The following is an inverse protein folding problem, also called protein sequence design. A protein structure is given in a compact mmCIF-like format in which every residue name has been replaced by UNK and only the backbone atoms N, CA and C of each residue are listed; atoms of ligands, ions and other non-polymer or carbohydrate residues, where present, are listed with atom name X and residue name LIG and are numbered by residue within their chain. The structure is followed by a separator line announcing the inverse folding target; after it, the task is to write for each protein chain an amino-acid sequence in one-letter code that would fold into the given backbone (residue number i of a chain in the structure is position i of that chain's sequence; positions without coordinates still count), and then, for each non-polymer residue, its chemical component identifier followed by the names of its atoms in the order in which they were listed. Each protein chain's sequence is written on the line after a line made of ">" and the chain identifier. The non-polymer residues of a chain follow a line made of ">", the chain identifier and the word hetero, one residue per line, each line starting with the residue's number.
data_IF_947463799561
#
_entry.id   IF_947463799561
#
_cell.length_a   1.000
_cell.length_b   1.000
_cell.length_c   1.000
_cell.angle_alpha   90.00
_cell.angle_beta   90.00
_cell.angle_gamma   90.00
#
_symmetry.space_group_name_H-M   'P 1'
#
loop_
_entity.id
_entity.type
_entity.pdbx_description
1 polymer ?
#
# COMPACT_ATOMS: atom_id res chain seq x y z
N UNK A 1 42.12 -24.87 8.91
CA UNK A 1 40.82 -23.39 8.96
C UNK A 1 40.93 -22.34 7.84
N UNK A 2 40.17 -23.06 6.88
CA UNK A 2 39.78 -22.18 6.01
C UNK A 2 38.71 -23.15 4.72
N UNK A 3 37.56 -21.93 4.24
CA UNK A 3 36.55 -22.54 3.35
C UNK A 3 35.43 -23.13 3.35
N UNK A 4 34.86 -22.84 4.85
CA UNK A 4 33.23 -22.66 5.35
C UNK A 4 32.55 -21.47 5.02
N UNK A 5 32.97 -20.97 4.87
CA UNK A 5 32.02 -19.44 4.67
C UNK A 5 31.72 -18.95 3.36
N UNK A 6 31.55 -19.91 2.25
CA UNK A 6 31.10 -20.04 0.82
C UNK A 6 29.94 -20.90 0.85
N UNK A 7 29.33 -21.35 1.72
CA UNK A 7 28.15 -22.22 1.35
C UNK A 7 27.08 -21.34 1.88
N UNK A 8 27.00 -20.78 2.87
CA UNK A 8 26.53 -19.22 3.20
C UNK A 8 25.59 -18.09 2.37
N UNK A 9 27.23 -17.99 1.97
CA UNK A 9 26.69 -16.96 0.96
C UNK A 9 26.38 -17.58 -0.72
N UNK A 10 26.23 -18.80 -0.57
CA UNK A 10 25.58 -19.29 -2.13
C UNK A 10 24.41 -19.39 -1.46
N UNK A 11 23.41 -19.59 -0.06
CA UNK A 11 22.21 -19.45 -0.47
C UNK A 11 21.30 -18.52 -0.63
N UNK A 12 22.14 -17.32 -0.51
CA UNK A 12 21.95 -15.84 -1.58
C UNK A 12 21.77 -16.09 -2.67
N UNK A 13 21.47 -17.11 -3.57
CA UNK A 13 21.26 -16.97 -4.71
C UNK A 13 20.16 -17.62 -4.73
N UNK A 14 18.75 -17.34 -4.11
CA UNK A 14 17.64 -17.22 -4.18
C UNK A 14 17.30 -15.87 -5.63
N UNK A 15 16.82 -16.52 -6.62
CA UNK A 15 16.81 -15.33 -7.56
C UNK A 15 16.06 -14.06 -6.78
N UNK A 16 16.95 -12.56 -6.59
CA UNK A 16 16.11 -11.60 -6.32
C UNK A 16 16.24 -10.68 -7.61
N UNK A 17 14.94 -11.55 -8.58
CA UNK A 17 14.52 -10.58 -9.37
C UNK A 17 13.65 -9.80 -8.44
N UNK A 18 13.57 -8.10 -8.89
CA UNK A 18 13.26 -7.27 -8.36
C UNK A 18 10.78 -7.57 -8.84
N UNK A 19 10.36 -8.42 -8.09
CA UNK A 19 8.98 -8.56 -8.59
C UNK A 19 8.48 -7.09 -8.08
N UNK A 20 7.94 -6.83 -9.27
CA UNK A 20 7.55 -4.97 -9.35
C UNK A 20 5.80 -5.19 -8.96
N UNK A 21 5.48 -6.09 -8.59
CA UNK A 21 4.14 -6.43 -7.56
C UNK A 21 3.63 -6.54 -6.73
N UNK A 22 3.95 -5.56 -5.97
CA UNK A 22 3.28 -4.66 -4.74
C UNK A 22 2.40 -3.66 -4.59
N UNK A 23 2.35 -3.23 -6.37
CA UNK A 23 1.08 -2.23 -6.80
C UNK A 23 1.65 -0.55 -6.54
N UNK A 24 0.18 -0.67 -5.38
CA UNK A 24 0.14 0.51 -4.50
C UNK A 24 0.21 0.41 -3.01
N UNK A 25 0.80 -0.99 -2.96
CA UNK A 25 0.76 -1.33 -1.45
C UNK A 25 2.26 -0.58 -0.95
N UNK A 26 2.57 -0.42 -0.20
CA UNK A 26 3.59 -0.02 0.94
C UNK A 26 3.52 -0.68 2.29
N UNK A 27 4.44 -1.86 2.18
CA UNK A 27 4.49 -2.61 3.51
C UNK A 27 5.64 -2.53 4.52
N UNK A 28 6.66 -1.34 4.56
CA UNK A 28 7.64 -0.89 5.08
C UNK A 28 7.22 0.51 6.11
N UNK A 29 6.09 0.07 7.21
CA UNK A 29 5.41 1.15 7.75
C UNK A 29 6.22 1.62 9.34
N UNK A 30 7.20 0.87 9.51
CA UNK A 30 8.41 1.43 10.34
C UNK A 30 9.61 1.33 9.88
N UNK A 31 10.85 1.62 11.01
CA UNK A 31 12.50 2.07 10.54
C UNK A 31 12.49 0.57 10.73
N UNK A 32 11.99 -0.12 11.78
CA UNK A 32 12.93 -1.59 12.04
C UNK A 32 11.99 -2.55 11.04
N UNK A 33 11.20 -2.12 10.34
CA UNK A 33 10.23 -2.82 8.85
C UNK A 33 10.98 -2.30 7.86
N UNK A 34 11.86 -1.20 7.71
CA UNK A 34 12.39 -0.76 6.60
C UNK A 34 13.93 -1.38 6.98
N UNK A 35 14.29 -1.35 7.95
CA UNK A 35 15.86 -1.92 7.99
C UNK A 35 15.90 -3.34 8.16
N UNK A 36 14.93 -4.47 7.95
CA UNK A 36 14.33 -5.14 7.81
C UNK A 36 13.96 -6.09 6.20
N UNK A 37 13.88 -5.02 5.49
CA UNK A 37 13.16 -4.89 3.95
C UNK A 37 11.43 -5.68 4.11
N UNK A 38 10.90 -5.67 4.92
CA UNK A 38 9.98 -5.95 5.57
C UNK A 38 9.83 -7.49 6.26
N UNK A 39 11.15 -7.73 6.29
CA UNK A 39 10.60 -9.28 7.54
C UNK A 39 10.51 -8.31 8.68
N UNK A 40 9.08 -7.93 9.24
CA UNK A 40 9.18 -7.45 10.64
C UNK A 40 7.37 -7.97 11.40
N UNK A 41 7.39 -9.34 11.13
CA UNK A 41 5.76 -9.55 11.53
C UNK A 41 6.34 -10.58 12.76
N UNK A 42 7.03 -11.81 12.83
CA UNK A 42 7.44 -12.53 14.16
C UNK A 42 8.32 -12.09 15.45
N UNK A 43 9.28 -11.16 14.41
CA UNK A 43 10.40 -10.50 15.57
C UNK A 43 9.55 -8.85 15.90
N UNK A 44 8.39 -8.62 15.46
CA UNK A 44 7.77 -7.15 15.35
C UNK A 44 7.31 -7.63 17.46
N UNK A 45 8.42 -6.49 18.13
CA UNK A 45 8.13 -7.03 19.74
C UNK A 45 8.13 -5.57 20.07
N UNK A 46 8.29 -4.22 19.48
CA UNK A 46 8.43 -2.66 19.63
C UNK A 46 6.75 -2.06 19.48
N UNK A 47 6.76 -0.92 19.81
CA UNK A 47 5.30 -0.18 19.88
C UNK A 47 5.06 -0.58 18.40
N UNK A 48 5.68 -0.91 17.23
CA UNK A 48 5.51 -1.01 16.12
C UNK A 48 4.45 -2.45 15.56
N UNK A 49 4.60 -3.48 16.70
CA UNK A 49 3.82 -4.41 16.68
C UNK A 49 2.64 -4.38 16.86
N UNK A 50 1.86 -3.12 17.39
CA UNK A 50 0.36 -2.68 17.21
C UNK A 50 -0.10 -2.63 16.08
N UNK A 51 0.71 -2.87 15.26
CA UNK A 51 0.63 -2.43 13.15
C UNK A 51 0.69 -4.06 12.89
N UNK A 52 1.85 -4.27 12.77
CA UNK A 52 2.70 -5.99 12.11
C UNK A 52 2.29 -6.76 12.95
N UNK A 53 2.28 -7.17 13.94
CA UNK A 53 1.49 -8.33 14.36
C UNK A 53 1.42 -7.86 16.11
N UNK A 54 -0.29 -7.44 16.05
CA UNK A 54 -0.29 -6.98 17.77
C UNK A 54 -0.85 -7.86 18.33
N UNK A 55 -0.91 -9.16 18.02
CA UNK A 55 -1.30 -10.80 18.92
C UNK A 55 0.53 -10.37 19.96
N UNK A 56 1.89 -10.17 19.17
CA UNK A 56 2.90 -9.74 19.88
C UNK A 56 3.07 -8.89 21.09
N UNK A 57 2.24 -7.84 20.91
CA UNK A 57 2.22 -7.14 21.73
C UNK A 57 1.92 -7.73 23.18
N UNK A 58 1.26 -9.09 23.55
CA UNK A 58 1.53 -9.99 24.75
C UNK A 58 2.52 -10.82 25.25
N UNK A 59 3.78 -10.46 24.41
CA UNK A 59 5.17 -10.78 24.53
C UNK A 59 5.94 -9.68 24.89
N UNK A 60 5.58 -8.53 24.83
CA UNK A 60 6.57 -7.11 24.66
C UNK A 60 6.78 -7.23 26.29
N UNK A 61 7.54 -5.89 26.10
CA UNK A 61 7.80 -5.28 27.34
C UNK A 61 6.87 -4.96 27.92
N UNK A 62 6.80 -4.69 29.33
CA UNK A 62 5.34 -4.33 30.26
C UNK A 62 5.62 -2.82 30.41
N UNK A 63 4.64 -1.55 30.22
CA UNK A 63 4.89 -0.70 29.37
C UNK A 63 4.22 0.05 28.94
N UNK A 64 4.17 1.32 28.26
CA UNK A 64 3.70 2.14 27.87
C UNK A 64 5.09 1.79 26.86
N UNK A 65 4.43 1.66 25.64
CA UNK A 65 5.31 1.64 23.96
C UNK A 65 4.93 2.89 23.27
N UNK A 66 5.97 3.93 22.80
CA UNK A 66 5.52 4.38 21.97
C UNK A 66 6.72 4.59 21.07
N UNK A 67 6.48 4.65 19.44
CA UNK A 67 7.13 5.19 18.66
C UNK A 67 6.71 6.11 17.45
N UNK A 68 7.49 6.84 16.83
CA UNK A 68 7.01 7.64 16.37
C UNK A 68 7.97 7.94 15.16
N UNK A 69 8.02 7.76 13.41
CA UNK A 69 8.93 7.15 12.65
C UNK A 69 8.55 8.40 11.94
N UNK A 70 9.22 9.30 10.78
CA UNK A 70 9.34 9.62 9.65
C UNK A 70 10.55 9.49 8.87
N UNK A 71 9.73 8.60 7.55
CA UNK A 71 10.45 8.10 6.85
C UNK A 71 10.43 8.88 5.45
N UNK A 72 11.32 9.10 4.70
CA UNK A 72 11.28 9.73 3.55
C UNK A 72 11.35 9.14 2.54
N UNK A 73 10.24 9.12 1.48
CA UNK A 73 9.98 8.22 0.36
C UNK A 73 10.79 9.07 -1.07
N UNK A 74 11.65 8.24 -1.81
CA UNK A 74 12.09 9.15 -2.97
C UNK A 74 11.96 8.13 -3.84
N UNK A 75 10.79 8.72 -4.35
CA UNK A 75 10.28 8.33 -5.98
C UNK A 75 11.36 8.62 -6.81
N UNK A 76 12.12 7.87 -7.68
CA UNK A 76 12.91 8.28 -8.94
C UNK A 76 12.32 8.41 -10.13
N UNK A 77 12.64 9.01 -10.57
CA UNK A 77 11.94 8.99 -12.46
C UNK A 77 11.98 7.81 -13.32
N UNK A 78 11.14 7.25 -13.85
CA UNK A 78 10.75 6.61 -14.63
C UNK A 78 10.75 6.77 -16.15
N UNK A 79 11.41 6.69 -17.15
CA UNK A 79 11.62 6.78 -18.73
C UNK A 79 10.40 6.05 -19.39
N UNK A 80 9.92 6.45 -19.93
CA UNK A 80 8.80 5.58 -20.80
C UNK A 80 9.72 5.89 -22.26
N UNK A 81 9.71 4.51 -22.87
CA UNK A 81 10.33 4.49 -24.41
C UNK A 81 9.13 3.84 -25.08
N UNK A 82 8.40 4.60 -26.45
CA UNK A 82 6.85 4.36 -27.14
C UNK A 82 7.96 3.35 -28.51
N UNK A 83 7.41 1.70 -28.31
CA UNK A 83 7.81 0.82 -29.63
C UNK A 83 6.98 2.08 -30.66
N UNK A 84 6.70 2.77 -31.25
CA UNK A 84 5.70 3.46 -32.43
C UNK A 84 6.42 4.70 -32.95
N UNK A 85 7.08 5.87 -32.34
CA UNK A 85 7.78 6.44 -31.90
C UNK A 85 8.83 7.38 -30.73
N UNK A 86 9.80 7.62 -31.42
CA UNK A 86 10.90 8.16 -30.21
C UNK A 86 9.89 9.93 -29.73
N UNK A 87 9.22 10.43 -30.74
CA UNK A 87 8.43 11.43 -30.59
C UNK A 87 7.32 11.51 -29.13
N UNK A 88 7.15 9.99 -28.98
CA UNK A 88 6.12 9.51 -28.03
C UNK A 88 6.63 9.46 -26.72
N UNK A 89 8.15 9.28 -26.54
CA UNK A 89 9.06 9.25 -25.04
C UNK A 89 8.62 9.92 -24.46
N UNK A 90 8.77 9.80 -22.61
CA UNK A 90 8.66 11.09 -22.19
C UNK A 90 9.65 9.98 -20.72
N UNK A 91 9.72 10.97 -20.14
CA UNK A 91 10.22 10.57 -18.41
C UNK A 91 8.95 11.44 -17.58
N UNK A 92 8.73 10.95 -16.49
CA UNK A 92 8.33 11.09 -15.37
C UNK A 92 9.09 12.19 -14.91
N UNK A 93 8.39 12.74 -13.72
CA UNK A 93 8.89 13.73 -12.40
C UNK A 93 9.28 12.38 -11.31
N UNK A 94 10.78 12.95 -10.82
CA UNK A 94 10.93 12.57 -9.13
C UNK A 94 10.04 13.24 -7.80
N UNK A 95 9.23 12.39 -7.42
CA UNK A 95 8.63 12.92 -6.69
C UNK A 95 9.19 12.13 -4.71
N UNK A 96 8.79 13.14 -3.84
CA UNK A 96 9.24 13.10 -2.57
C UNK A 96 8.15 12.83 -1.45
N UNK A 97 8.61 12.09 -0.48
CA UNK A 97 6.99 12.27 -0.12
C UNK A 97 8.03 12.22 2.16
N UNK A 98 7.36 12.96 2.74
CA UNK A 98 7.76 12.72 4.14
C UNK A 98 6.47 12.04 4.80
N UNK A 99 6.51 10.39 5.01
CA UNK A 99 5.14 10.07 5.56
C UNK A 99 5.80 9.61 7.41
N UNK A 100 4.79 10.13 8.25
CA UNK A 100 4.76 10.25 9.87
C UNK A 100 4.16 8.75 10.13
N UNK A 101 4.37 7.92 10.82
CA UNK A 101 4.25 6.90 11.24
C UNK A 101 4.13 6.90 13.05
N UNK A 102 2.71 6.20 13.57
CA UNK A 102 2.83 6.33 15.02
C UNK A 102 2.22 5.21 15.54
N UNK A 103 3.04 4.93 16.75
CA UNK A 103 2.45 3.32 17.00
C UNK A 103 2.35 3.04 18.57
N UNK A 104 1.60 2.50 19.58
CA UNK A 104 1.55 2.86 20.40
C UNK A 104 1.20 1.45 21.34
N UNK A 105 1.68 0.82 22.44
CA UNK A 105 1.22 -0.28 22.89
C UNK A 105 1.07 -0.17 24.54
N UNK A 106 0.00 -0.38 25.34
CA UNK A 106 -0.49 -0.43 26.72
C UNK A 106 0.93 -1.28 27.15
N UNK A 107 0.44 -1.23 28.83
CA UNK A 107 0.60 -2.26 29.45
C UNK A 107 -0.21 -3.40 29.90
N UNK A 108 0.36 -4.38 30.33
CA UNK A 108 -0.77 -5.73 30.93
C UNK A 108 -1.81 -5.07 31.81
N UNK A 109 -3.16 -5.36 31.39
CA UNK A 109 -3.86 -5.22 31.70
C UNK A 109 -5.16 -6.86 32.31
N UNK A 110 -4.66 -7.86 32.90
CA UNK A 110 -5.17 -9.10 32.79
C UNK A 110 -4.96 -9.79 31.84
N UNK A 111 -3.91 -10.28 30.98
CA UNK A 111 -3.43 -10.36 29.96
C UNK A 111 -3.69 -9.68 28.83
N UNK A 112 -4.51 -8.96 28.61
CA UNK A 112 -4.85 -7.91 27.82
C UNK A 112 -4.38 -6.85 27.68
N UNK A 113 -3.67 -6.48 26.03
CA UNK A 113 -2.88 -5.34 26.02
C UNK A 113 -3.89 -4.52 24.57
N UNK A 114 -4.11 -3.01 24.60
CA UNK A 114 -4.06 -2.48 24.02
C UNK A 114 -3.33 -1.79 23.15
N UNK A 115 -3.67 -1.59 21.63
CA UNK A 115 -2.66 -1.38 20.60
C UNK A 115 -3.09 -0.41 19.79
N UNK A 116 -2.59 0.78 19.24
CA UNK A 116 -2.99 1.74 18.63
C UNK A 116 -1.66 2.02 17.19
N UNK A 117 -2.20 2.43 16.00
CA UNK A 117 -1.11 3.00 15.04
C UNK A 117 -1.73 3.69 14.16
N UNK A 118 -1.09 4.45 13.69
CA UNK A 118 -1.39 5.55 12.10
C UNK A 118 -0.17 5.29 11.02
N UNK A 119 -0.36 4.38 10.17
CA UNK A 119 0.16 4.33 9.39
C UNK A 119 -0.58 4.83 7.59
N UNK A 120 0.39 4.71 6.64
CA UNK A 120 -0.03 4.75 5.33
C UNK A 120 0.50 3.58 4.38
N UNK A 121 -0.14 2.71 4.47
CA UNK A 121 -0.02 0.96 4.00
C UNK A 121 -0.17 0.84 2.25
N UNK A 122 -0.66 2.03 2.17
CA UNK A 122 -0.98 2.22 0.29
C UNK A 122 -1.05 3.55 0.09
N UNK A 123 -0.39 3.71 -1.46
CA UNK A 123 -0.24 5.04 -1.69
C UNK A 123 0.45 4.84 -3.31
N UNK A 124 0.05 5.82 -4.36
CA UNK A 124 0.73 5.62 -5.34
C UNK A 124 1.04 7.28 -5.83
N UNK A 125 1.85 7.90 -6.29
CA UNK A 125 2.25 9.19 -7.08
C UNK A 125 2.89 9.14 -8.41
N UNK A 126 2.68 9.57 -9.06
CA UNK A 126 3.13 9.66 -10.62
C UNK A 126 3.15 10.84 -11.10
N UNK A 127 3.78 12.15 -11.76
CA UNK A 127 3.45 13.42 -12.76
C UNK A 127 4.58 12.59 -14.08
N UNK A 128 3.93 13.11 -15.24
CA UNK A 128 4.29 13.11 -16.53
C UNK A 128 4.09 14.39 -17.24
N UNK A 129 4.92 15.06 -17.47
CA UNK A 129 4.36 16.39 -18.30
C UNK A 129 4.88 16.71 -19.91
N UNK A 130 5.58 15.52 -20.21
CA UNK A 130 5.51 15.09 -21.51
C UNK A 130 4.06 14.89 -22.32
N UNK A 131 3.98 15.20 -23.80
CA UNK A 131 2.01 15.05 -23.97
C UNK A 131 1.81 14.11 -24.49
N UNK A 132 2.24 12.69 -24.75
CA UNK A 132 1.80 11.57 -24.92
C UNK A 132 1.73 10.79 -23.82
N UNK A 133 2.60 10.72 -22.48
CA UNK A 133 2.38 9.97 -21.58
C UNK A 133 1.30 10.75 -20.57
N UNK A 134 1.47 12.90 -20.94
CA UNK A 134 0.47 12.76 -20.37
C UNK A 134 -0.88 13.09 -20.37
N UNK A 135 -1.05 12.03 -21.28
CA UNK A 135 -2.63 11.95 -21.99
C UNK A 135 -3.37 10.86 -20.81
N UNK A 136 -2.36 9.78 -20.60
CA UNK A 136 -2.88 8.49 -19.62
C UNK A 136 -2.46 9.40 -18.08
N UNK A 137 -1.14 9.81 -17.81
CA UNK A 137 -1.19 9.77 -16.63
C UNK A 137 -0.41 11.23 -15.86
N UNK A 138 -0.87 12.65 -16.63
CA UNK A 138 -0.44 14.02 -16.46
C UNK A 138 -0.51 13.86 -14.59
N UNK A 139 -1.21 13.79 -13.97
CA UNK A 139 -1.34 13.75 -12.49
C UNK A 139 -2.02 12.84 -11.99
N UNK A 140 -1.44 11.30 -11.11
CA UNK A 140 -2.07 10.61 -10.60
C UNK A 140 -1.97 10.42 -8.95
N UNK A 141 -2.45 10.76 -7.86
CA UNK A 141 -1.94 10.41 -6.73
C UNK A 141 -2.74 9.52 -6.06
N UNK A 142 -2.75 8.63 -5.11
CA UNK A 142 -3.49 8.13 -4.28
C UNK A 142 -2.60 7.79 -2.46
N UNK A 143 -3.50 8.54 -1.72
CA UNK A 143 -3.33 8.57 -0.25
C UNK A 143 -3.87 8.02 0.46
N UNK A 144 -3.15 6.69 1.17
CA UNK A 144 -4.56 6.13 2.49
C UNK A 144 -3.72 6.21 3.29
N UNK A 145 -4.70 6.38 4.43
CA UNK A 145 -3.42 6.34 6.24
C UNK A 145 -4.79 5.52 6.29
N UNK A 146 -4.02 4.61 7.62
CA UNK A 146 -4.88 3.33 8.56
C UNK A 146 -4.60 3.62 9.54
N UNK A 147 -5.90 3.92 10.12
CA UNK A 147 -5.45 4.27 11.74
C UNK A 147 -6.57 2.91 12.22
N UNK A 148 -5.23 2.13 13.28
CA UNK A 148 -5.77 0.86 13.87
C UNK A 148 -5.54 0.69 14.88
N UNK A 149 -6.84 0.83 15.87
CA UNK A 149 -6.55 0.70 17.27
C UNK A 149 -7.12 -1.56 17.45
N UNK A 150 -6.11 -1.93 18.15
CA UNK A 150 -6.49 -3.24 18.06
C UNK A 150 -5.89 -3.41 19.45
N UNK A 151 -6.37 -4.94 19.80
CA UNK A 151 -6.37 -5.92 21.10
C UNK A 151 -5.80 -7.05 21.31
N UNK A 152 -4.85 -7.42 22.23
CA UNK A 152 -3.98 -8.63 22.29
C UNK A 152 -5.11 -9.38 23.46
N UNK A 153 -4.70 -10.54 23.37
CA UNK A 153 -5.29 -11.31 24.56
C UNK A 153 -3.96 -12.48 24.65
N UNK A 154 -3.24 -12.71 25.25
CA UNK A 154 -2.52 -13.66 25.92
C UNK A 154 -3.41 -14.96 26.63
N UNK A 155 -3.62 -16.48 25.66
CA UNK A 155 -4.31 -17.20 25.77
C UNK A 155 -3.46 -18.13 27.03
N UNK A 156 -2.08 -18.10 26.55
CA UNK A 156 -1.37 -19.06 27.72
C UNK A 156 0.26 -17.90 27.20
N UNK A 157 0.95 -18.50 28.66
CA UNK A 157 2.25 -17.86 28.67
C UNK A 157 3.06 -18.02 27.07
N UNK A 158 2.36 -18.91 26.14
CA UNK A 158 2.98 -19.02 24.74
C UNK A 158 2.39 -18.62 23.19
N UNK A 159 1.02 -18.41 23.82
CA UNK A 159 0.19 -17.98 22.99
C UNK A 159 -0.89 -16.95 23.19
N UNK A 160 -0.85 -16.05 22.22
CA UNK A 160 -1.76 -14.89 22.21
C UNK A 160 -2.63 -15.01 20.58
N UNK A 161 -3.28 -14.33 20.63
CA UNK A 161 -4.63 -13.67 19.51
C UNK A 161 -4.65 -12.04 19.89
N UNK A 162 -5.23 -11.64 18.57
CA UNK A 162 -5.38 -10.11 18.42
C UNK A 162 -6.52 -10.13 17.45
N UNK A 163 -7.22 -9.33 17.69
CA UNK A 163 -8.18 -8.18 16.68
C UNK A 163 -7.95 -6.52 16.24
N UNK A 164 -8.10 -6.16 15.54
CA UNK A 164 -8.49 -4.41 15.72
C UNK A 164 -9.00 -4.21 14.47
N UNK A 165 -9.43 -2.86 14.73
CA UNK A 165 -10.31 -2.33 13.50
C UNK A 165 -9.59 -1.38 12.71
N UNK A 166 -10.00 -1.11 11.14
CA UNK A 166 -8.83 -0.27 10.35
C UNK A 166 -9.99 0.63 9.97
N UNK A 167 -9.38 1.89 10.19
CA UNK A 167 -10.02 2.75 9.43
C UNK A 167 -9.24 3.70 8.62
N UNK A 168 -9.26 3.47 7.21
CA UNK A 168 -8.57 3.77 5.73
C UNK A 168 -9.02 4.88 5.42
N UNK A 169 -8.47 6.05 5.62
CA UNK A 169 -8.90 7.39 5.38
C UNK A 169 -7.90 7.79 4.20
N UNK A 170 -8.64 7.89 2.66
CA UNK A 170 -8.48 7.85 1.49
C UNK A 170 -8.43 9.18 0.84
N UNK A 171 -7.34 9.10 -0.26
CA UNK A 171 -7.66 10.83 -0.99
C UNK A 171 -6.70 10.38 -2.18
N UNK A 172 -7.34 10.70 -3.67
CA UNK A 172 -7.25 10.39 -5.04
C UNK A 172 -7.19 11.65 -5.97
N UNK A 173 -6.17 11.84 -6.65
CA UNK A 173 -6.47 13.00 -8.16
C UNK A 173 -6.02 12.47 -9.29
N UNK A 174 -6.63 12.32 -10.00
CA UNK A 174 -6.86 11.77 -11.57
C UNK A 174 -6.55 13.26 -12.28
N UNK A 175 -5.48 13.06 -13.17
CA UNK A 175 -5.57 14.53 -13.78
C UNK A 175 -5.03 14.22 -15.41
N UNK A 176 -5.18 13.86 -16.51
CA UNK A 176 -4.79 13.36 -17.15
C UNK A 176 -5.41 14.14 -18.95
N UNK A 177 -4.69 14.24 -20.10
CA UNK A 177 -5.42 15.12 -21.04
C UNK A 177 -4.45 15.04 -22.12
N UNK A 178 -4.62 15.16 -23.63
CA UNK A 178 -4.55 16.04 -24.00
C UNK A 178 -4.77 16.34 -25.82
N UNK A 179 -3.57 15.65 -26.73
CA UNK A 179 -4.38 16.12 -28.42
C UNK A 179 -4.24 14.50 -29.24
N UNK A 180 -5.16 14.57 -29.83
CA UNK A 180 -5.22 13.02 -30.76
C UNK A 180 -4.65 13.66 -32.11
N UNK A 181 -4.45 13.26 -33.11
CA UNK A 181 -3.60 12.95 -34.32
C UNK A 181 -3.98 14.21 -34.96
N UNK A 182 -5.55 14.26 -34.87
CA UNK A 182 -6.29 15.23 -35.36
C UNK A 182 -6.12 16.63 -34.97
N UNK A 183 -5.95 17.16 -33.62
CA UNK A 183 -5.64 17.80 -32.95
C UNK A 183 -6.84 18.36 -31.91
N UNK A 184 -7.71 17.03 -31.62
CA UNK A 184 -8.35 17.36 -30.89
C UNK A 184 -8.11 17.26 -29.25
N UNK A 185 -8.26 18.11 -28.36
CA UNK A 185 -7.69 18.75 -27.12
C UNK A 185 -9.04 17.78 -26.47
N UNK A 186 -8.54 17.02 -25.56
CA UNK A 186 -9.43 16.57 -24.20
C UNK A 186 -8.48 16.52 -23.21
N UNK A 187 -8.97 16.87 -21.84
CA UNK A 187 -8.70 16.93 -20.38
C UNK A 187 -10.03 16.29 -19.55
N UNK A 188 -8.94 16.05 -18.32
CA UNK A 188 -9.57 15.91 -17.21
C UNK A 188 -9.05 16.07 -15.80
N UNK A 189 -9.42 16.90 -15.39
CA UNK A 189 -9.49 16.83 -13.69
C UNK A 189 -10.41 16.18 -13.18
N UNK A 190 -10.06 15.38 -12.23
CA UNK A 190 -10.66 14.64 -11.41
C UNK A 190 -9.60 14.90 -9.46
N UNK A 191 -10.22 15.55 -8.63
CA UNK A 191 -9.90 15.73 -7.39
C UNK A 191 -11.12 15.39 -6.24
N UNK A 192 -10.62 14.47 -5.21
CA UNK A 192 -11.35 13.45 -4.50
C UNK A 192 -11.14 14.62 -3.45
N UNK A 193 -11.88 14.52 -2.42
CA UNK A 193 -12.10 14.94 -0.95
C UNK A 193 -11.58 13.08 0.27
N UNK A 194 -11.55 13.48 1.50
CA UNK A 194 -11.04 12.54 2.50
C UNK A 194 -12.15 12.03 2.68
N UNK A 195 -12.01 10.88 2.10
CA UNK A 195 -13.10 9.46 2.67
C UNK A 195 -12.83 8.31 3.49
N UNK A 196 -13.73 8.26 4.23
CA UNK A 196 -13.29 7.00 5.12
C UNK A 196 -13.83 5.78 5.21
N UNK A 197 -13.02 4.34 5.22
CA UNK A 197 -13.64 3.29 4.88
C UNK A 197 -13.08 1.99 5.86
N UNK A 198 -13.65 0.80 6.01
CA UNK A 198 -13.39 0.30 7.37
C UNK A 198 -13.45 -1.50 7.23
N UNK A 199 -12.33 -1.78 7.55
CA UNK A 199 -12.19 -3.61 7.12
C UNK A 199 -11.08 -3.51 8.99
N UNK A 200 -10.62 -5.11 9.08
CA UNK A 200 -10.68 -5.33 10.80
C UNK A 200 -8.98 -5.94 10.03
N UNK A 201 -8.70 -6.42 11.29
CA UNK A 201 -7.03 -7.22 11.32
C UNK A 201 -7.35 -8.15 12.01
N UNK A 202 -6.63 -9.23 12.11
CA UNK A 202 -6.64 -10.53 12.66
C UNK A 202 -5.23 -11.01 13.16
N UNK A 203 -4.99 -11.43 14.18
CA UNK A 203 -3.24 -11.74 14.23
C UNK A 203 -3.36 -12.81 15.44
N UNK A 204 -2.28 -14.16 15.01
CA UNK A 204 -1.98 -15.55 15.98
C UNK A 204 -0.59 -14.69 16.41
N UNK A 205 -0.18 -14.98 17.52
CA UNK A 205 1.26 -15.05 17.79
C UNK A 205 1.56 -16.09 18.97
N UNK A 206 2.73 -17.93 18.22
CA UNK A 206 3.12 -18.54 19.31
C UNK A 206 4.67 -18.34 19.69
N UNK A 207 4.93 -18.31 20.62
CA UNK A 207 6.40 -18.51 21.37
C UNK A 207 6.62 -19.66 22.01
N UNK A 208 6.79 -21.13 21.18
CA UNK A 208 7.12 -22.15 22.07
C UNK A 208 8.14 -22.31 22.92
N UNK A 209 9.03 -21.68 22.69
CA UNK A 209 10.40 -21.49 23.76
C UNK A 209 10.95 -19.74 23.07
N UNK A 210 11.52 -19.42 24.40
CA UNK A 210 11.75 -17.46 24.29
C UNK A 210 12.50 -17.53 23.04
N UNK A 211 13.38 -18.46 22.14
CA UNK A 211 14.22 -18.14 20.96
C UNK A 211 13.22 -18.21 19.79
N UNK A 212 12.09 -18.76 19.65
CA UNK A 212 11.55 -18.86 18.66
C UNK A 212 9.90 -18.47 18.91
N UNK A 213 9.36 -17.46 17.60
CA UNK A 213 8.11 -16.71 17.71
C UNK A 213 7.74 -17.11 16.33
N UNK A 214 6.21 -17.81 16.23
CA UNK A 214 5.98 -17.85 15.14
C UNK A 214 4.54 -17.13 14.42
N UNK A 215 4.19 -16.67 13.84
CA UNK A 215 3.17 -15.60 13.46
C UNK A 215 2.39 -15.32 12.08
N UNK A 216 0.98 -15.64 12.10
CA UNK A 216 -0.11 -15.18 11.46
C UNK A 216 -0.90 -14.36 11.27
N UNK A 217 -0.26 -13.35 10.57
CA UNK A 217 -1.45 -12.28 10.46
C UNK A 217 -2.42 -12.24 9.15
N UNK A 218 -3.70 -11.53 9.55
CA UNK A 218 -4.48 -11.03 7.88
C UNK A 218 -5.41 -9.74 8.68
N UNK A 219 -5.43 -8.84 7.41
CA UNK A 219 -5.69 -7.55 7.10
C UNK A 219 -6.50 -7.84 5.75
N UNK A 220 -7.81 -6.96 6.34
CA UNK A 220 -8.86 -7.74 5.24
C UNK A 220 -8.63 -6.29 4.19
N UNK A 221 -9.64 -6.91 3.61
CA UNK A 221 -9.83 -6.50 2.35
C UNK A 221 -10.51 -5.16 2.35
N UNK A 222 -10.47 -3.73 1.91
CA UNK A 222 -11.64 -2.76 1.79
C UNK A 222 -11.53 -1.98 0.86
N UNK A 223 -13.28 -1.97 0.30
CA UNK A 223 -13.27 -1.06 -0.51
C UNK A 223 -13.14 0.54 -1.00
N UNK A 224 -12.06 1.14 -0.83
CA UNK A 224 -12.01 2.52 -0.73
C UNK A 224 -13.13 3.66 -1.96
N UNK A 225 -13.97 4.05 -1.53
CA UNK A 225 -15.07 4.40 -1.78
C UNK A 225 -14.76 5.78 -1.95
N UNK A 226 -14.58 6.45 -3.06
CA UNK A 226 -13.62 7.42 -3.51
C UNK A 226 -14.69 8.69 -3.78
N UNK A 227 -14.97 9.75 -3.42
CA UNK A 227 -15.79 10.81 -4.46
C UNK A 227 -15.27 12.32 -4.51
N UNK A 228 -15.54 12.76 -5.88
CA UNK A 228 -14.39 14.07 -6.15
C UNK A 228 -14.86 14.92 -7.22
N UNK A 229 -15.10 15.98 -6.83
CA UNK A 229 -15.09 17.30 -8.41
C UNK A 229 -14.46 17.10 -9.63
N UNK A 230 -15.52 16.50 -10.57
CA UNK A 230 -14.69 16.08 -11.63
C UNK A 230 -14.91 17.28 -13.23
N UNK A 231 -14.34 17.66 -13.60
CA UNK A 231 -13.99 18.78 -14.94
C UNK A 231 -13.61 17.85 -15.69
N UNK A 232 -14.35 17.62 -16.79
CA UNK A 232 -13.65 17.75 -18.43
C UNK A 232 -14.01 18.73 -19.02
N UNK A 233 -13.16 18.50 -20.32
CA UNK A 233 -13.30 19.96 -20.99
C UNK A 233 -12.63 19.16 -22.80
N UNK A 234 -13.24 19.57 -23.91
CA UNK A 234 -12.65 19.60 -25.06
C UNK A 234 -12.84 20.60 -25.82
N UNK A 235 -12.18 20.18 -27.10
CA UNK A 235 -12.16 21.39 -28.35
C UNK A 235 -13.26 21.69 -29.38
N UNK A 236 -13.97 19.93 -29.18
CA UNK A 236 -14.79 20.31 -30.45
C UNK A 236 -15.80 19.27 -29.96
N UNK A 237 -17.11 19.38 -30.86
CA UNK A 237 -16.99 20.33 -32.44
C UNK A 237 -16.74 21.80 -32.02
N UNK A 238 -16.75 22.04 -30.46
CA UNK A 238 -16.75 23.82 -30.77
C UNK A 238 -16.36 23.34 -28.32
N UNK A 239 -15.11 24.06 -28.40
CA UNK A 239 -15.43 24.33 -26.74
C UNK A 239 -16.05 23.76 -25.75
N UNK A 240 -16.54 22.82 -25.24
CA UNK A 240 -17.34 22.16 -24.32
C UNK A 240 -16.36 21.69 -23.15
N UNK A 241 -17.21 22.02 -21.71
CA UNK A 241 -16.44 21.58 -20.40
C UNK A 241 -17.99 21.32 -19.77
N UNK A 242 -17.73 20.01 -19.07
CA UNK A 242 -19.01 19.25 -18.12
C UNK A 242 -18.17 19.03 -16.68
N UNK A 243 -19.20 19.45 -16.03
CA UNK A 243 -18.94 19.28 -14.26
C UNK A 243 -19.81 18.63 -14.07
N UNK A 244 -19.33 17.72 -12.89
CA UNK A 244 -20.23 16.64 -12.51
C UNK A 244 -19.06 16.39 -10.97
N UNK A 245 -20.18 15.19 -10.11
CA UNK A 245 -19.50 14.41 -9.66
C UNK A 245 -18.69 13.46 -9.80
N UNK A 246 -17.61 12.75 -9.80
CA UNK A 246 -16.77 11.60 -10.14
C UNK A 246 -16.69 10.59 -8.90
N UNK A 247 -16.97 9.35 -8.97
CA UNK A 247 -17.05 8.49 -8.11
C UNK A 247 -16.44 7.33 -8.60
N UNK A 248 -15.27 6.49 -7.58
CA UNK A 248 -14.31 5.29 -8.39
C UNK A 248 -14.18 4.50 -6.94
N UNK A 249 -14.18 3.31 -6.94
CA UNK A 249 -13.99 2.35 -5.96
C UNK A 249 -12.53 2.04 -6.16
N UNK A 250 -11.56 2.06 -4.91
CA UNK A 250 -10.15 1.27 -5.26
C UNK A 250 -9.62 0.16 -4.38
N UNK A 251 -9.42 -0.73 -4.56
CA UNK A 251 -9.41 -1.96 -3.62
C UNK A 251 -8.21 -1.44 -2.93
N UNK A 252 -8.20 -1.52 -1.55
CA UNK A 252 -7.03 -1.84 -0.21
C UNK A 252 -7.02 -3.60 0.03
N UNK A 253 -6.40 -4.43 -0.69
CA UNK A 253 -6.36 -5.88 -1.38
C UNK A 253 -6.37 -6.25 0.23
N UNK A 254 -6.67 -7.56 0.65
CA UNK A 254 -6.69 -8.10 1.77
C UNK A 254 -5.09 -8.61 1.44
N UNK A 255 -4.48 -8.91 2.97
CA UNK A 255 -2.68 -9.59 3.11
C UNK A 255 -2.76 -10.64 4.09
N UNK A 256 -2.62 -11.95 3.61
CA UNK A 256 -2.13 -13.06 4.70
C UNK A 256 -1.03 -12.98 4.55
N UNK A 257 -0.11 -12.97 6.59
CA UNK A 257 1.64 -12.97 5.88
C UNK A 257 1.72 -14.30 7.13
N UNK A 258 2.49 -15.22 6.89
CA UNK A 258 3.02 -16.38 7.99
C UNK A 258 4.38 -16.10 7.92
N UNK A 259 5.10 -15.76 9.24
CA UNK A 259 6.60 -15.33 9.37
C UNK A 259 6.67 -16.38 10.82
N UNK A 260 7.84 -16.82 10.67
CA UNK A 260 8.31 -17.55 11.75
C UNK A 260 9.92 -16.65 12.08
N UNK A 261 10.55 -16.11 13.13
CA UNK A 261 11.85 -15.54 13.89
C UNK A 261 12.18 -16.68 14.74
N UNK A 262 13.87 -16.14 14.79
CA UNK A 262 14.62 -17.59 15.49
C UNK A 262 15.62 -16.70 15.98
N UNK A 263 15.83 -16.64 17.44
CA UNK A 263 16.85 -15.72 17.87
C UNK A 263 18.09 -16.72 18.36
N UNK A 264 19.20 -16.67 17.89
CA UNK A 264 20.50 -17.12 18.51
C UNK A 264 21.61 -16.52 18.64
N UNK A 265 21.50 -16.27 20.21
CA UNK A 265 22.47 -15.08 21.20
C UNK A 265 21.62 -13.79 21.07
N UNK A 266 22.35 -13.18 19.68
CA UNK A 266 22.46 -11.73 19.72
C UNK A 266 22.14 -11.83 17.96
N UNK A 267 21.54 -13.27 16.80
CA UNK A 267 21.41 -12.67 16.11
C UNK A 267 19.90 -12.85 16.15
N UNK A 268 18.82 -12.40 15.58
CA UNK A 268 17.38 -12.91 15.35
C UNK A 268 17.34 -12.79 13.66
N UNK A 269 17.00 -14.56 12.74
CA UNK A 269 16.45 -14.29 11.84
C UNK A 269 15.30 -14.32 11.73
N UNK A 270 14.39 -13.71 10.74
CA UNK A 270 13.40 -13.62 10.72
C UNK A 270 12.69 -14.34 9.03
N UNK A 271 11.68 -15.60 8.70
CA UNK A 271 11.56 -15.42 7.46
C UNK A 271 10.10 -15.28 7.26
N UNK A 272 9.23 -14.52 6.17
CA UNK A 272 8.31 -14.34 5.82
C UNK A 272 7.74 -14.34 4.62
N UNK A 273 6.62 -14.98 4.76
CA UNK A 273 5.77 -15.18 3.06
C UNK A 273 4.62 -14.15 3.38
N UNK A 274 4.02 -12.80 2.61
CA UNK A 274 2.82 -12.73 2.47
C UNK A 274 2.38 -12.64 1.23
N UNK A 275 1.03 -12.82 1.41
CA UNK A 275 -0.08 -13.02 0.35
C UNK A 275 -0.70 -11.63 -0.50
N UNK A 276 -0.83 -10.93 -1.18
CA UNK A 276 -1.71 -9.94 -1.19
C UNK A 276 -2.48 -10.32 -2.50
N UNK A 277 -3.87 -10.40 -2.28
CA UNK A 277 -5.48 -10.80 -2.88
C UNK A 277 -5.32 -9.74 -3.49
N UNK A 278 -4.85 -9.10 -4.84
CA UNK A 278 -4.62 -8.41 -5.28
C UNK A 278 -5.46 -8.49 -6.74
N UNK A 279 -6.27 -9.47 -6.65
CA UNK A 279 -7.21 -10.28 -8.31
C UNK A 279 -8.55 -9.51 -7.81
N UNK A 280 -9.09 -8.99 -6.33
CA UNK A 280 -9.80 -7.70 -6.22
C UNK A 280 -9.81 -6.76 -7.10
N UNK A 281 -8.38 -6.39 -7.94
CA UNK A 281 -8.60 -5.24 -8.69
C UNK A 281 -9.00 -5.73 -10.19
N UNK A 282 -10.10 -5.67 -10.39
CA UNK A 282 -10.27 -6.11 -11.72
C UNK A 282 -10.49 -4.85 -12.75
N UNK A 283 -10.89 -4.25 -12.69
CA UNK A 283 -11.25 -2.45 -13.49
C UNK A 283 -10.86 -1.44 -12.64
N UNK A 284 -10.59 -0.45 -13.42
CA UNK A 284 -10.81 1.32 -13.09
C UNK A 284 -11.94 1.91 -13.42
N UNK A 285 -12.98 1.83 -13.20
CA UNK A 285 -14.11 2.39 -13.44
C UNK A 285 -14.20 4.00 -12.43
N UNK A 286 -14.36 5.15 -13.27
CA UNK A 286 -14.68 6.34 -12.71
C UNK A 286 -16.09 6.68 -13.65
N UNK A 287 -17.52 6.69 -12.80
CA UNK A 287 -18.31 7.23 -12.34
C UNK A 287 -18.96 8.70 -12.04
N UNK A 288 -19.67 9.49 -13.24
CA UNK A 288 -20.11 10.46 -13.10
C UNK A 288 -21.41 10.95 -12.71
N UNK A 289 -21.52 11.09 -11.72
CA UNK A 289 -23.63 11.44 -11.31
C UNK A 289 -24.35 11.96 -12.56
N UNK A 290 -23.72 13.04 -13.18
CA UNK A 290 -24.42 13.15 -14.72
C UNK A 290 -24.16 12.71 -15.70
N UNK A 291 -24.68 11.92 -16.47
CA UNK A 291 -24.62 11.20 -17.55
C UNK A 291 -24.15 11.46 -18.50
N UNK A 292 -22.54 11.01 -19.14
CA UNK A 292 -20.97 12.04 -19.95
C UNK A 292 -21.79 11.67 -21.36
N UNK A 293 -22.47 12.46 -22.31
CA UNK A 293 -23.14 12.41 -23.59
C UNK A 293 -22.13 12.84 -24.32
N UNK A 294 -21.25 14.00 -24.41
CA UNK A 294 -20.67 13.58 -24.99
C UNK A 294 -19.56 13.30 -25.80
N UNK A 295 -19.51 13.08 -27.13
CA UNK A 295 -19.29 12.00 -28.32
C UNK A 295 -17.55 11.65 -27.39
N UNK A 296 -16.87 12.87 -28.04
CA UNK A 296 -15.23 12.87 -27.53
C UNK A 296 -14.99 12.22 -26.15
N UNK A 297 -15.73 13.22 -24.93
CA UNK A 297 -15.42 12.64 -23.33
C UNK A 297 -15.62 11.30 -23.26
N UNK A 298 -17.19 11.19 -23.85
CA UNK A 298 -17.81 9.92 -23.42
C UNK A 298 -16.76 8.59 -23.80
N UNK A 299 -15.93 8.55 -25.50
CA UNK A 299 -15.69 7.68 -25.67
C UNK A 299 -13.99 7.60 -24.69
N UNK A 300 -13.58 8.93 -24.83
CA UNK A 300 -11.72 8.72 -24.13
C UNK A 300 -11.98 8.44 -22.52
N UNK A 301 -12.94 8.61 -21.51
CA UNK A 301 -13.04 9.35 -20.26
C UNK A 301 -14.57 8.05 -19.69
N UNK A 302 -15.21 8.06 -20.44
CA UNK A 302 -16.85 7.16 -20.26
C UNK A 302 -16.65 5.59 -20.10
N UNK A 303 -15.35 4.66 -20.71
CA UNK A 303 -15.38 3.05 -20.34
C UNK A 303 -14.42 3.14 -19.14
N UNK A 304 -14.56 2.02 -18.56
CA UNK A 304 -13.68 1.39 -17.28
C UNK A 304 -12.49 1.06 -17.84
N UNK A 305 -11.19 1.05 -17.53
CA UNK A 305 -10.43 0.72 -17.64
C UNK A 305 -9.71 -0.80 -17.15
N UNK A 306 -9.82 -1.75 -17.82
CA UNK A 306 -9.09 -3.14 -17.33
C UNK A 306 -8.30 -3.20 -16.60
N UNK A 307 -8.21 -3.49 -15.16
CA UNK A 307 -6.73 -4.01 -14.53
C UNK A 307 -6.47 -5.83 -14.33
N UNK A 308 -7.75 -6.62 -14.26
CA UNK A 308 -7.34 -8.26 -14.25
C UNK A 308 -6.24 -8.74 -13.37
N UNK A 309 -5.67 -7.46 -12.27
CA UNK A 309 -4.43 -7.73 -11.19
C UNK A 309 -4.51 -9.63 -11.14
N UNK A 310 -3.53 -9.91 -10.63
CA UNK A 310 -3.49 -11.37 -10.02
C UNK A 310 -2.89 -10.86 -8.74
N UNK A 311 -3.38 -12.17 -8.04
CA UNK A 311 -2.39 -12.43 -7.01
C UNK A 311 -1.12 -12.29 -6.33
N UNK A 312 -0.34 -11.66 -5.58
CA UNK A 312 0.98 -11.52 -5.47
C UNK A 312 1.72 -11.99 -4.31
N UNK A 313 2.47 -13.40 -4.23
CA UNK A 313 3.58 -13.48 -3.11
C UNK A 313 4.38 -12.62 -3.18
N UNK A 314 5.15 -12.41 -1.48
CA UNK A 314 6.06 -11.69 -1.62
C UNK A 314 7.30 -12.80 -0.71
N UNK A 315 8.03 -13.28 -0.69
CA UNK A 315 9.65 -13.83 0.70
C UNK A 315 10.63 -12.75 1.54
N UNK A 316 10.25 -12.61 2.27
CA UNK A 316 11.37 -11.96 2.86
C UNK A 316 12.03 -12.66 3.92
#
# INVERSE_FOLDING_TARGET
>A
MKKTMSLVALASVFAVSSAYASGYRIPEQSADSVAKAGAHIASAKGADASYFNPANMSFAEDGWLTEIDFTYIHLTEIDYTDARSPLMNGTSDTENFLLPTVFMISPDFYNFRFGFSVTAPFGLAKRWEDPFPATYARKFSLQVFDINPTVSYAVTDYLSISGGVRLLMAKAIARNGGRTAEGIGFDRDLEGDWEADYGYNLAVAVQPMEALNLSVTYRSHVDLDLTGDATLNTNYPAPYVFESTGNVTLPAPAVLTIAGAYTWENLTVELAWDRTFWSEYEELDIQYSTPLRHPVLAQIFGPPVAKNWDDTDAFR
#
